data_IF_744093375158
#
_entry.id   IF_744093375158
#
_cell.length_a   1.000
_cell.length_b   1.000
_cell.length_c   1.000
_cell.angle_alpha   90.00
_cell.angle_beta   90.00
_cell.angle_gamma   90.00
#
_symmetry.space_group_name_H-M   'P 1'
#
loop_
_entity.id
_entity.type
_entity.pdbx_description
1 polymer ?
#
# COMPACT_ATOMS: atom_id res chain seq x y z
N UNK A 1 14.66 -17.04 -41.24
CA UNK A 1 13.84 -17.21 -40.16
C UNK A 1 13.84 -18.14 -38.91
N UNK A 2 13.17 -17.61 -38.18
CA UNK A 2 13.35 -18.08 -36.70
C UNK A 2 12.46 -19.17 -35.99
N UNK A 3 13.23 -19.80 -35.76
CA UNK A 3 13.28 -21.28 -35.64
C UNK A 3 12.91 -21.09 -33.42
N UNK A 4 11.71 -21.36 -33.74
CA UNK A 4 10.89 -21.28 -31.88
C UNK A 4 11.21 -22.59 -31.87
N UNK A 5 11.84 -22.97 -30.43
CA UNK A 5 11.77 -24.25 -29.67
C UNK A 5 11.20 -24.42 -28.94
N UNK A 6 10.00 -25.13 -28.83
CA UNK A 6 9.26 -24.83 -27.33
C UNK A 6 9.61 -25.67 -26.07
N UNK A 7 9.84 -25.27 -25.16
CA UNK A 7 10.11 -25.98 -23.81
C UNK A 7 11.86 -26.17 -24.05
N UNK A 8 12.60 -25.81 -24.66
CA UNK A 8 14.04 -25.89 -24.98
C UNK A 8 14.40 -26.27 -23.58
N UNK A 9 14.21 -25.48 -22.84
CA UNK A 9 14.66 -25.03 -21.01
C UNK A 9 13.57 -25.04 -20.01
N UNK A 10 13.86 -25.02 -19.10
CA UNK A 10 12.82 -25.45 -17.51
C UNK A 10 12.90 -23.92 -17.21
N UNK A 11 12.01 -23.19 -17.46
CA UNK A 11 11.76 -21.92 -17.42
C UNK A 11 11.89 -21.04 -15.75
N UNK A 12 12.65 -20.11 -15.76
CA UNK A 12 13.10 -19.37 -14.84
C UNK A 12 12.63 -19.04 -13.17
N UNK A 13 11.35 -18.55 -14.26
CA UNK A 13 10.38 -17.74 -13.70
C UNK A 13 9.36 -18.13 -14.45
N UNK A 14 8.14 -18.23 -13.47
CA UNK A 14 6.46 -18.61 -13.65
C UNK A 14 6.10 -17.29 -14.59
N UNK A 15 5.14 -18.32 -15.24
CA UNK A 15 4.49 -16.87 -16.11
C UNK A 15 3.81 -15.77 -15.37
N UNK A 16 3.12 -15.89 -14.04
CA UNK A 16 2.87 -14.64 -13.54
C UNK A 16 4.21 -13.55 -12.86
N UNK A 17 5.56 -14.37 -12.48
CA UNK A 17 6.51 -13.54 -12.13
C UNK A 17 7.12 -12.48 -12.93
N UNK A 18 6.96 -13.54 -14.15
CA UNK A 18 7.08 -12.58 -15.43
C UNK A 18 5.98 -11.42 -16.27
N UNK A 19 4.77 -11.95 -15.98
CA UNK A 19 4.07 -10.48 -15.68
C UNK A 19 3.80 -9.49 -15.02
N UNK A 20 4.24 -9.87 -13.52
CA UNK A 20 4.74 -8.56 -12.97
C UNK A 20 5.67 -7.83 -13.01
N UNK A 21 7.14 -8.44 -13.31
CA UNK A 21 8.20 -7.98 -13.57
C UNK A 21 7.63 -7.12 -14.94
N UNK A 22 7.42 -7.42 -15.57
CA UNK A 22 6.88 -6.82 -17.00
C UNK A 22 5.85 -5.65 -16.55
N UNK A 23 4.93 -5.43 -15.87
CA UNK A 23 4.60 -4.62 -15.18
C UNK A 23 4.89 -3.38 -14.84
N UNK A 24 6.08 -3.88 -13.28
CA UNK A 24 6.79 -2.90 -12.79
C UNK A 24 7.42 -1.97 -13.90
N UNK A 25 8.30 -3.06 -15.07
CA UNK A 25 8.91 -2.68 -16.03
C UNK A 25 8.31 -1.56 -17.21
N UNK A 26 6.82 -1.50 -17.19
CA UNK A 26 5.97 -0.96 -17.89
C UNK A 26 5.18 0.53 -17.30
N UNK A 27 5.34 0.28 -16.31
CA UNK A 27 5.36 1.39 -15.27
C UNK A 27 6.78 2.59 -15.06
N UNK A 28 7.52 1.66 -14.88
CA UNK A 28 9.10 2.56 -15.50
C UNK A 28 9.31 3.41 -16.24
N UNK A 29 9.25 2.49 -17.63
CA UNK A 29 9.15 2.84 -18.83
C UNK A 29 8.46 4.00 -18.70
N UNK A 30 7.17 4.46 -18.59
CA UNK A 30 6.28 5.59 -18.68
C UNK A 30 7.26 6.76 -18.22
N UNK A 31 8.34 6.58 -17.61
CA UNK A 31 9.20 7.77 -16.69
C UNK A 31 10.47 7.70 -18.00
N UNK A 32 10.68 6.90 -18.58
CA UNK A 32 12.13 6.67 -19.23
C UNK A 32 11.73 7.12 -20.57
N UNK A 33 10.68 7.16 -21.40
CA UNK A 33 10.52 7.53 -22.72
C UNK A 33 10.71 9.17 -22.48
N UNK A 34 11.05 9.88 -22.00
CA UNK A 34 11.41 11.80 -22.24
C UNK A 34 12.77 12.02 -21.77
N UNK A 35 13.70 10.98 -20.88
CA UNK A 35 15.01 11.47 -20.35
C UNK A 35 16.01 10.19 -20.92
N UNK A 36 16.70 10.94 -21.24
CA UNK A 36 18.03 10.36 -21.55
C UNK A 36 18.92 10.73 -20.22
N UNK A 37 19.47 9.75 -19.16
CA UNK A 37 20.30 9.56 -18.73
C UNK A 37 20.05 9.57 -16.79
N UNK A 38 21.13 9.04 -16.61
CA UNK A 38 21.41 9.12 -14.94
C UNK A 38 20.69 8.80 -13.97
N UNK A 39 20.28 7.65 -13.38
CA UNK A 39 19.74 7.75 -12.27
C UNK A 39 21.09 7.97 -11.07
N UNK A 40 20.78 9.28 -10.65
CA UNK A 40 21.56 10.22 -9.69
C UNK A 40 20.90 9.35 -8.41
N UNK A 41 21.76 8.50 -7.75
CA UNK A 41 21.75 8.29 -6.12
C UNK A 41 21.43 9.44 -5.77
N UNK A 42 20.14 9.86 -5.81
CA UNK A 42 19.44 10.74 -4.12
C UNK A 42 20.24 10.29 -2.78
N UNK A 43 21.26 10.75 -1.91
CA UNK A 43 21.63 10.11 -0.99
C UNK A 43 20.39 11.04 0.27
N UNK A 44 19.07 11.53 -0.14
CA UNK A 44 18.13 12.17 0.32
C UNK A 44 17.06 11.22 -0.10
N UNK A 45 16.09 11.04 1.05
CA UNK A 45 14.89 10.65 0.60
C UNK A 45 13.78 11.71 0.45
N UNK A 46 12.94 10.83 -0.75
CA UNK A 46 12.08 12.68 -1.27
C UNK A 46 10.98 11.87 -0.83
N UNK A 47 9.98 12.84 0.12
CA UNK A 47 8.66 11.98 0.69
C UNK A 47 7.81 11.64 -0.38
N UNK A 48 7.63 12.67 -1.47
CA UNK A 48 6.21 12.32 -2.52
C UNK A 48 7.05 11.71 -3.58
N UNK A 49 7.89 11.50 -3.70
CA UNK A 49 8.62 10.83 -4.92
C UNK A 49 7.94 9.47 -5.38
N UNK A 50 7.13 9.69 -7.06
CA UNK A 50 7.15 8.94 -7.23
C UNK A 50 5.16 8.85 -7.44
N UNK A 51 4.71 9.91 -6.20
CA UNK A 51 3.12 10.19 -6.57
C UNK A 51 2.79 11.68 -7.17
N UNK A 52 3.76 11.93 -7.02
CA UNK A 52 3.60 13.92 -8.32
C UNK A 52 3.45 13.53 -9.42
N UNK A 53 2.37 14.50 -9.74
CA UNK A 53 1.71 14.79 -11.03
C UNK A 53 1.82 15.85 -11.37
N UNK A 54 1.71 16.16 -12.82
CA UNK A 54 1.47 17.74 -13.14
C UNK A 54 -0.13 17.56 -13.77
N UNK A 55 -0.56 18.26 -13.31
CA UNK A 55 -1.61 18.44 -13.92
C UNK A 55 -2.25 18.87 -14.82
N UNK A 56 -0.90 19.72 -15.56
CA UNK A 56 -0.97 20.50 -17.31
C UNK A 56 -0.92 19.42 -18.08
N UNK A 57 0.10 18.35 -17.91
CA UNK A 57 0.54 17.63 -19.20
C UNK A 57 0.49 16.65 -18.46
N UNK A 58 0.02 16.09 -17.06
CA UNK A 58 -0.11 14.37 -16.75
C UNK A 58 1.51 13.92 -16.06
N UNK A 59 2.01 14.90 -16.92
CA UNK A 59 3.52 14.03 -16.54
C UNK A 59 3.90 13.71 -15.18
N UNK A 60 4.74 12.51 -14.62
CA UNK A 60 5.10 12.35 -13.40
C UNK A 60 6.69 12.86 -12.90
N UNK A 61 6.14 13.95 -12.22
CA UNK A 61 6.86 14.97 -11.93
C UNK A 61 8.43 14.34 -11.13
N UNK A 62 9.39 15.21 -11.10
CA UNK A 62 11.34 14.37 -10.87
C UNK A 62 11.02 15.23 -9.73
N UNK A 63 12.02 14.71 -8.59
CA UNK A 63 11.87 15.43 -7.07
C UNK A 63 13.50 15.62 -7.43
N UNK A 64 13.93 16.81 -6.83
CA UNK A 64 15.67 17.44 -6.99
C UNK A 64 15.67 17.45 -5.64
N UNK A 65 16.97 17.54 -4.54
CA UNK A 65 17.12 18.52 -3.92
C UNK A 65 16.96 19.99 -3.76
N UNK A 66 16.18 20.38 -2.53
CA UNK A 66 16.44 21.76 -2.95
C UNK A 66 17.21 22.53 -2.15
N UNK A 67 16.79 23.93 -1.45
CA UNK A 67 17.72 24.46 -0.59
C UNK A 67 18.38 24.35 0.61
N UNK A 68 18.87 24.07 1.29
CA UNK A 68 19.40 23.76 2.68
C UNK A 68 18.56 25.03 3.57
N UNK A 69 18.22 25.00 4.35
CA UNK A 69 17.55 26.13 5.64
C UNK A 69 18.35 26.06 6.43
N UNK A 70 18.44 27.40 7.33
CA UNK A 70 19.59 27.52 8.30
C UNK A 70 18.86 26.60 9.44
N UNK A 71 18.27 26.17 9.09
CA UNK A 71 17.64 25.35 10.42
C UNK A 71 18.32 23.37 10.06
N UNK A 72 19.10 23.47 9.35
CA UNK A 72 19.49 22.06 8.64
C UNK A 72 18.71 21.27 8.00
N UNK A 73 17.26 21.46 7.67
CA UNK A 73 16.44 21.07 6.56
C UNK A 73 16.52 21.38 5.21
N UNK A 74 17.06 20.20 4.37
CA UNK A 74 16.94 20.41 2.67
C UNK A 74 15.88 20.13 2.89
N UNK A 75 15.22 20.69 1.35
CA UNK A 75 13.99 20.50 1.12
C UNK A 75 14.31 19.56 -0.23
N UNK A 76 13.08 19.05 -0.61
CA UNK A 76 12.48 18.50 -1.74
C UNK A 76 11.21 19.49 -2.87
N UNK A 77 12.46 19.71 -4.15
CA UNK A 77 11.73 20.10 -5.01
C UNK A 77 11.04 19.28 -5.92
N UNK A 78 9.98 19.26 -6.23
CA UNK A 78 8.91 18.64 -7.53
C UNK A 78 9.01 19.16 -8.73
N UNK A 79 9.48 19.14 -9.65
CA UNK A 79 9.46 19.56 -11.25
C UNK A 79 8.91 19.03 -12.17
N UNK A 80 7.79 19.70 -13.18
CA UNK A 80 7.42 19.02 -14.75
C UNK A 80 8.79 18.67 -15.23
N UNK A 81 8.93 17.33 -15.41
CA UNK A 81 10.13 17.03 -16.54
C UNK A 81 10.31 17.70 -18.06
N UNK A 82 9.02 18.19 -18.63
CA UNK A 82 8.26 19.09 -20.08
C UNK A 82 8.65 19.91 -19.65
N UNK A 83 8.61 20.86 -18.60
CA UNK A 83 8.88 22.33 -18.35
C UNK A 83 10.48 21.99 -18.26
N UNK A 84 11.41 21.30 -17.60
CA UNK A 84 12.74 21.72 -17.04
C UNK A 84 13.27 20.82 -18.53
N UNK A 85 12.92 20.19 -19.37
CA UNK A 85 13.91 19.23 -20.51
C UNK A 85 13.34 20.21 -21.99
N UNK A 86 12.31 20.74 -22.57
CA UNK A 86 11.68 20.83 -23.12
C UNK A 86 10.74 21.78 -23.22
N UNK A 87 10.58 22.71 -22.43
CA UNK A 87 10.38 23.97 -21.79
C UNK A 87 8.21 23.51 -22.39
N UNK A 88 7.80 22.98 -22.50
CA UNK A 88 6.45 22.43 -23.52
C UNK A 88 4.96 22.40 -22.34
N UNK A 89 5.81 22.75 -21.25
CA UNK A 89 4.66 22.89 -19.91
C UNK A 89 5.21 24.27 -18.80
N UNK A 90 4.73 24.99 -18.29
CA UNK A 90 5.00 25.84 -17.84
C UNK A 90 4.67 25.59 -16.15
N UNK A 91 4.04 24.54 -16.16
CA UNK A 91 3.93 24.48 -14.00
C UNK A 91 5.10 24.66 -13.56
N UNK A 92 4.69 25.81 -12.69
CA UNK A 92 6.15 25.97 -11.76
C UNK A 92 6.69 24.67 -10.87
N UNK A 93 7.82 24.55 -10.17
CA UNK A 93 8.33 23.67 -9.44
C UNK A 93 7.93 23.84 -8.09
N UNK A 94 7.06 23.07 -7.13
CA UNK A 94 7.01 23.03 -6.09
C UNK A 94 8.02 22.21 -5.26
N UNK A 95 7.81 22.81 -3.94
CA UNK A 95 8.57 22.04 -2.59
C UNK A 95 7.88 21.67 -2.07
N UNK A 96 8.29 20.27 -0.74
CA UNK A 96 7.88 19.29 -0.05
C UNK A 96 7.08 20.15 1.21
N UNK A 97 7.66 21.15 1.48
CA UNK A 97 7.13 21.77 2.71
C UNK A 97 5.83 22.35 2.41
N UNK A 98 5.06 22.81 1.44
CA UNK A 98 4.05 23.28 0.84
C UNK A 98 2.90 21.99 0.65
N UNK A 99 3.78 21.03 -0.11
CA UNK A 99 2.70 20.06 -0.12
C UNK A 99 2.73 19.33 0.67
N UNK A 100 3.89 19.23 1.43
CA UNK A 100 3.77 18.46 2.82
C UNK A 100 2.47 18.91 3.85
N UNK A 101 3.04 20.06 4.27
CA UNK A 101 2.01 20.85 4.92
C UNK A 101 0.08 20.75 4.10
N UNK A 102 -0.11 20.95 3.39
CA UNK A 102 -1.04 20.82 2.76
C UNK A 102 -2.04 19.47 2.95
N UNK A 103 -1.46 18.29 2.47
CA UNK A 103 -1.33 16.90 2.35
C UNK A 103 -1.27 16.64 3.45
N UNK A 104 -0.96 16.49 5.03
CA UNK A 104 -0.39 15.98 6.12
C UNK A 104 -2.01 16.73 6.75
N UNK A 105 -2.15 18.34 6.71
CA UNK A 105 -3.50 18.80 7.18
C UNK A 105 -4.93 18.75 6.80
N UNK A 106 -4.46 17.87 5.30
CA UNK A 106 -5.95 17.82 4.65
C UNK A 106 -6.20 16.09 5.56
N UNK A 107 -5.09 14.93 5.89
CA UNK A 107 -5.41 13.78 6.00
C UNK A 107 -5.48 14.16 7.62
N UNK A 108 -5.31 14.71 8.13
CA UNK A 108 -5.62 14.94 9.55
C UNK A 108 -7.28 15.49 9.58
N UNK A 109 -7.31 16.29 8.48
CA UNK A 109 -9.06 17.07 8.23
C UNK A 109 -9.66 15.36 8.18
N UNK A 110 -9.72 14.51 7.25
CA UNK A 110 -10.21 13.61 7.28
C UNK A 110 -10.24 12.39 8.33
N UNK A 111 -9.34 12.97 8.88
CA UNK A 111 -9.39 11.91 10.22
C UNK A 111 -10.52 12.45 11.32
N UNK A 112 -10.63 13.52 11.98
CA UNK A 112 -11.00 14.34 12.26
C UNK A 112 -12.51 14.63 12.25
N UNK A 113 -12.57 15.01 10.69
CA UNK A 113 -14.12 14.31 10.18
C UNK A 113 -14.56 13.19 10.66
N UNK A 114 -13.98 12.07 10.41
CA UNK A 114 -14.86 10.54 10.99
C UNK A 114 -14.28 10.71 12.10
N UNK A 115 -13.73 11.12 13.25
CA UNK A 115 -14.54 11.21 14.65
C UNK A 115 -15.69 11.58 14.93
N UNK A 116 -15.94 13.10 14.28
CA UNK A 116 -16.86 13.67 14.77
C UNK A 116 -18.00 13.94 13.45
N UNK A 117 -18.31 12.76 12.64
CA UNK A 117 -19.33 12.71 11.92
C UNK A 117 -20.88 12.54 12.64
N UNK A 118 -21.02 12.43 13.67
CA UNK A 118 -22.31 12.33 14.28
C UNK A 118 -22.60 13.45 13.80
N UNK A 119 -21.88 14.98 14.40
CA UNK A 119 -22.44 16.01 14.31
C UNK A 119 -22.42 16.58 12.44
N UNK A 120 -21.87 15.99 11.78
CA UNK A 120 -21.93 16.60 10.27
C UNK A 120 -22.95 15.78 9.28
N UNK A 121 -24.36 16.77 9.25
CA UNK A 121 -25.39 16.20 8.81
C UNK A 121 -25.21 16.31 7.25
N UNK A 122 -24.64 17.67 6.37
CA UNK A 122 -24.34 18.09 5.47
C UNK A 122 -22.93 17.81 4.66
N UNK A 123 -23.07 17.69 3.46
CA UNK A 123 -21.69 18.09 2.45
C UNK A 123 -21.11 18.85 2.71
N UNK A 124 -21.61 20.05 2.95
CA UNK A 124 -21.69 21.31 3.29
C UNK A 124 -20.71 21.21 4.38
N UNK A 125 -21.25 21.39 5.82
CA UNK A 125 -20.39 20.95 6.97
C UNK A 125 -19.35 19.90 6.50
N UNK A 126 -19.51 18.97 5.90
CA UNK A 126 -17.93 17.89 5.62
C UNK A 126 -16.71 18.83 5.11
N UNK A 127 -17.52 19.66 3.67
CA UNK A 127 -16.22 20.66 3.48
C UNK A 127 -15.47 21.46 4.59
N UNK A 128 -16.47 22.08 5.01
CA UNK A 128 -16.07 23.17 5.82
C UNK A 128 -14.76 22.41 7.01
N UNK A 129 -15.13 21.10 7.03
CA UNK A 129 -14.22 20.69 8.30
C UNK A 129 -12.90 20.11 7.48
N UNK A 130 -13.35 19.71 6.35
CA UNK A 130 -11.72 19.13 5.58
C UNK A 130 -10.82 20.63 5.28
N UNK A 131 -11.57 22.04 4.97
CA UNK A 131 -10.85 22.73 4.74
C UNK A 131 -10.43 23.99 6.25
N UNK A 132 -10.85 22.86 7.13
CA UNK A 132 -10.42 23.91 8.29
C UNK A 132 -8.78 23.96 8.21
N UNK A 133 -8.23 25.15 8.84
CA UNK A 133 -7.00 25.82 8.51
C UNK A 133 -6.55 26.79 8.11
N UNK A 134 -5.49 27.10 8.63
CA UNK A 134 -4.19 28.76 7.49
C UNK A 134 -4.15 27.64 5.83
N UNK A 135 -3.45 26.71 5.61
CA UNK A 135 -3.11 26.46 4.65
C UNK A 135 -3.95 26.57 3.73
N UNK A 136 -5.54 26.18 3.73
CA UNK A 136 -6.34 25.45 2.84
C UNK A 136 -7.11 27.50 2.50
N UNK A 137 -6.98 28.61 3.05
CA UNK A 137 -7.23 29.70 3.17
C UNK A 137 -7.80 30.73 1.23
N UNK A 138 -7.19 29.61 0.75
CA UNK A 138 -6.87 30.00 -0.57
C UNK A 138 -8.03 29.04 -1.87
N UNK A 139 -8.39 27.38 -0.86
CA UNK A 139 -9.37 26.92 -1.42
C UNK A 139 -10.74 27.25 -1.43
N UNK A 140 -11.34 27.55 -2.17
CA UNK A 140 -12.75 27.48 -1.97
C UNK A 140 -13.69 26.20 -1.20
N UNK A 141 -13.40 25.18 -1.92
CA UNK A 141 -14.32 24.12 -2.04
C UNK A 141 -13.74 23.25 -2.52
N UNK A 142 -13.98 21.54 -1.95
CA UNK A 142 -13.57 20.16 -2.73
C UNK A 142 -14.96 20.11 -3.84
N UNK A 143 -14.23 19.36 -4.91
CA UNK A 143 -15.51 19.22 -5.74
C UNK A 143 -16.57 18.28 -5.40
N UNK A 144 -17.57 18.52 -5.85
CA UNK A 144 -18.84 17.96 -5.03
C UNK A 144 -19.02 16.21 -5.45
N UNK A 145 -18.30 15.45 -6.68
CA UNK A 145 -17.79 14.62 -6.50
C UNK A 145 -17.59 13.60 -5.83
N UNK A 146 -16.30 14.24 -5.32
CA UNK A 146 -15.05 13.52 -4.50
C UNK A 146 -15.93 13.85 -2.71
N UNK A 147 -16.18 15.14 -2.31
CA UNK A 147 -16.78 15.12 -1.28
C UNK A 147 -18.16 14.31 -0.94
N UNK A 148 -19.35 14.39 -2.32
CA UNK A 148 -19.93 12.92 -1.76
C UNK A 148 -19.82 11.91 -1.82
N UNK A 149 -18.62 11.53 -2.38
CA UNK A 149 -18.21 10.21 -2.65
C UNK A 149 -17.42 9.50 -0.91
N UNK A 150 -16.67 10.72 -0.43
CA UNK A 150 -16.14 10.81 0.95
C UNK A 150 -17.50 10.98 1.81
N UNK A 151 -18.42 11.57 2.00
CA UNK A 151 -19.66 11.83 2.78
C UNK A 151 -20.50 10.01 2.67
N UNK A 152 -20.49 9.70 1.46
CA UNK A 152 -21.19 7.92 1.65
C UNK A 152 -20.55 7.25 2.23
N UNK A 153 -18.87 7.21 2.27
CA UNK A 153 -18.25 6.37 2.66
C UNK A 153 -17.84 7.12 4.42
N UNK A 154 -18.26 7.50 4.95
CA UNK A 154 -18.83 8.14 5.90
C UNK A 154 -20.02 7.58 6.61
N UNK A 155 -20.71 7.92 6.13
CA UNK A 155 -22.11 7.46 5.93
C UNK A 155 -22.56 5.44 6.62
N UNK A 156 -21.35 4.66 5.74
CA UNK A 156 -21.39 3.70 5.83
C UNK A 156 -20.35 2.93 6.95
N UNK A 157 -19.84 3.70 7.09
CA UNK A 157 -18.16 3.10 8.11
C UNK A 157 -18.32 4.01 9.27
N UNK A 158 -19.53 5.07 9.81
CA UNK A 158 -18.98 5.76 10.59
C UNK A 158 -18.84 5.48 12.17
N UNK A 159 -19.69 4.46 12.37
CA UNK A 159 -19.26 3.32 13.63
C UNK A 159 -18.08 2.37 13.64
N UNK A 160 -17.53 1.94 12.67
CA UNK A 160 -16.92 1.06 12.18
C UNK A 160 -15.00 1.87 12.57
N UNK A 161 -14.82 1.00 13.28
CA UNK A 161 -13.16 1.30 14.06
C UNK A 161 -12.28 0.96 12.30
N UNK A 162 -12.80 0.45 11.25
CA UNK A 162 -11.92 0.23 10.24
C UNK A 162 -11.29 1.75 9.99
N UNK A 163 -9.85 1.33 9.16
CA UNK A 163 -9.29 2.46 8.88
C UNK A 163 -9.91 3.31 7.15
N UNK A 164 -10.07 4.89 7.21
CA UNK A 164 -11.04 5.01 6.13
C UNK A 164 -10.07 5.23 4.87
N UNK A 165 -8.72 5.16 5.26
CA UNK A 165 -7.81 4.87 3.90
C UNK A 165 -7.52 3.16 3.54
N UNK A 166 -8.18 2.36 4.25
CA UNK A 166 -7.96 1.31 4.07
C UNK A 166 -8.13 0.83 2.58
N UNK A 167 -7.44 0.35 1.54
CA UNK A 167 -7.71 -0.44 0.37
C UNK A 167 -8.71 -1.47 0.36
N UNK A 168 -9.72 -1.23 0.22
CA UNK A 168 -10.47 -2.92 -0.21
C UNK A 168 -9.37 -3.16 -1.01
N UNK A 169 -8.95 -4.46 0.04
CA UNK A 169 -8.10 -5.73 -0.74
C UNK A 169 -9.10 -6.37 -2.02
N UNK A 170 -9.40 -5.71 -3.09
CA UNK A 170 -10.02 -6.66 -4.17
C UNK A 170 -10.12 -8.15 -3.33
N UNK A 171 -11.96 -7.92 -2.76
CA UNK A 171 -11.99 -9.46 -2.20
C UNK A 171 -11.02 -10.06 -2.64
N UNK A 172 -9.97 -10.82 -1.86
CA UNK A 172 -9.52 -12.06 -2.48
C UNK A 172 -10.27 -12.72 -2.52
N UNK A 173 -10.21 -13.28 -3.75
CA UNK A 173 -11.45 -14.21 -4.52
C UNK A 173 -10.42 -15.61 -3.52
N UNK A 174 -11.15 -15.73 -3.01
CA UNK A 174 -10.75 -16.44 -1.73
C UNK A 174 -9.31 -17.63 -2.15
N UNK A 175 -8.20 -17.08 -1.55
CA UNK A 175 -7.33 -17.43 -2.49
C UNK A 175 -7.58 -18.95 -3.17
N UNK A 176 -7.59 -19.25 -4.52
CA UNK A 176 -8.13 -19.96 -4.93
C UNK A 176 -7.23 -21.28 -3.90
N UNK A 177 -7.95 -21.95 -3.36
CA UNK A 177 -7.13 -22.80 -1.73
C UNK A 177 -5.86 -23.67 -2.90
N UNK A 178 -4.79 -23.28 -2.67
CA UNK A 178 -3.57 -24.30 -3.69
C UNK A 178 -4.53 -25.71 -3.65
N UNK A 179 -4.71 -25.97 -4.77
CA UNK A 179 -5.52 -27.61 -4.47
C UNK A 179 -4.44 -28.46 -4.44
N UNK A 180 -3.43 -28.04 -4.12
CA UNK A 180 -2.10 -29.01 -3.53
C UNK A 180 -2.51 -28.96 -1.88
N UNK A 181 -2.43 -27.75 -1.60
CA UNK A 181 -2.62 -27.10 -0.14
C UNK A 181 -3.92 -27.70 0.44
N UNK A 182 -4.67 -27.59 -0.29
CA UNK A 182 -6.08 -28.74 0.02
C UNK A 182 -6.00 -30.18 0.03
N UNK A 183 -5.76 -30.76 -0.85
CA UNK A 183 -5.12 -32.02 -0.79
C UNK A 183 -4.44 -33.02 0.16
N UNK A 184 -3.24 -32.03 0.37
CA UNK A 184 -2.49 -32.29 1.93
C UNK A 184 -3.17 -31.89 2.90
N UNK A 185 -3.80 -31.22 3.36
CA UNK A 185 -4.79 -31.04 4.52
C UNK A 185 -6.00 -32.22 4.43
N UNK A 186 -6.19 -32.01 3.49
CA UNK A 186 -7.60 -33.87 3.39
C UNK A 186 -6.48 -34.74 3.71
N UNK A 187 -5.16 -35.04 3.17
CA UNK A 187 -4.53 -36.45 3.44
C UNK A 187 -4.47 -36.33 4.70
N UNK A 188 -3.65 -35.50 5.28
CA UNK A 188 -3.57 -35.41 6.83
C UNK A 188 -4.57 -35.50 7.25
N UNK A 189 -5.75 -35.09 7.56
CA UNK A 189 -6.53 -35.31 8.10
C UNK A 189 -7.05 -36.93 7.85
N UNK A 190 -7.01 -37.73 6.88
CA UNK A 190 -7.32 -39.50 6.51
C UNK A 190 -6.64 -39.63 7.45
N UNK A 191 -4.83 -39.79 7.49
CA UNK A 191 -3.88 -40.47 7.76
C UNK A 191 -3.96 -40.13 9.54
N UNK A 192 -4.59 -39.01 9.92
CA UNK A 192 -5.09 -38.37 11.50
C UNK A 192 -6.09 -39.53 11.91
N UNK A 193 -7.17 -39.67 11.23
CA UNK A 193 -7.78 -40.36 11.24
C UNK A 193 -8.11 -41.92 11.28
N UNK A 194 -6.76 -42.06 10.41
CA UNK A 194 -6.40 -44.06 10.50
C UNK A 194 -5.29 -44.21 11.61
N UNK A 195 -4.88 -43.48 12.14
CA UNK A 195 -3.91 -43.90 13.31
C UNK A 195 -4.80 -43.67 14.27
N UNK A 196 -6.03 -43.02 14.64
CA UNK A 196 -7.00 -42.87 15.53
C UNK A 196 -7.75 -44.02 15.66
N UNK A 197 -8.04 -44.77 14.36
CA UNK A 197 -8.47 -45.95 14.52
C UNK A 197 -8.20 -47.54 14.48
N UNK A 198 -6.77 -47.45 14.22
CA UNK A 198 -5.27 -48.08 14.26
C UNK A 198 -5.56 -48.41 16.06
N UNK A 199 -5.03 -46.97 16.78
CA UNK A 199 -5.18 -47.06 18.03
C UNK A 199 -6.71 -47.29 18.83
N UNK A 200 -7.87 -47.48 18.21
CA UNK A 200 -8.61 -47.84 18.96
C UNK A 200 -8.79 -49.16 19.11
N UNK A 201 -8.81 -49.89 17.98
CA UNK A 201 -8.13 -51.52 17.81
C UNK A 201 -7.68 -52.36 18.60
N UNK A 202 -6.12 -51.54 18.62
CA UNK A 202 -5.43 -51.71 18.95
C UNK A 202 -5.70 -52.03 21.08
N UNK A 203 -6.13 -51.11 21.67
CA UNK A 203 -6.93 -50.76 22.68
C UNK A 203 -8.15 -51.11 23.05
N UNK A 204 -9.27 -51.53 22.54
CA UNK A 204 -10.42 -52.13 22.29
C UNK A 204 -10.92 -53.49 21.62
N UNK A 205 -9.81 -54.11 20.89
CA UNK A 205 -10.04 -55.50 20.48
C UNK A 205 -9.05 -56.32 21.08
N UNK A 206 -9.64 -57.43 21.85
CA UNK A 206 -8.65 -58.46 22.57
C UNK A 206 -7.90 -59.51 21.46
N UNK A 207 -8.29 -59.21 20.23
CA UNK A 207 -7.87 -60.67 19.11
C UNK A 207 -7.84 -59.97 17.84
N UNK A 208 -7.30 -59.00 17.54
CA UNK A 208 -7.15 -58.40 16.25
C UNK A 208 -5.70 -58.24 15.68
N UNK A 209 -5.21 -57.76 16.27
CA UNK A 209 -3.68 -57.36 16.00
C UNK A 209 -2.49 -57.67 16.89
N UNK A 210 -1.35 -58.50 16.50
CA UNK A 210 -0.18 -58.16 17.09
C UNK A 210 0.53 -56.90 17.45
N UNK A 211 0.81 -56.81 18.73
CA UNK A 211 1.74 -55.70 19.37
C UNK A 211 2.60 -55.34 18.17
N UNK A 212 3.56 -56.40 17.41
CA UNK A 212 4.56 -56.01 16.41
C UNK A 212 3.96 -55.58 15.06
N UNK A 213 2.56 -56.19 14.90
CA UNK A 213 1.98 -55.35 14.00
C UNK A 213 1.65 -53.99 13.82
N UNK A 214 0.95 -53.86 15.39
CA UNK A 214 0.87 -52.07 15.47
C UNK A 214 1.48 -51.68 15.84
N UNK A 215 3.22 -51.76 16.31
CA UNK A 215 4.39 -51.34 16.16
C UNK A 215 4.50 -50.40 14.71
N UNK A 216 4.62 -51.52 13.32
CA UNK A 216 4.98 -51.04 12.02
C UNK A 216 3.79 -50.34 11.42
N UNK A 217 2.51 -50.66 11.14
CA UNK A 217 1.62 -50.03 10.95
C UNK A 217 1.58 -48.42 11.63
N UNK A 218 1.54 -48.14 12.97
CA UNK A 218 1.70 -46.91 13.89
C UNK A 218 3.04 -45.94 13.40
N UNK A 219 4.32 -46.57 13.29
CA UNK A 219 5.45 -46.30 12.22
C UNK A 219 5.01 -45.70 11.17
N UNK A 220 4.46 -46.31 10.12
CA UNK A 220 4.11 -46.20 8.62
C UNK A 220 3.49 -45.15 8.67
N UNK A 221 2.16 -44.69 9.29
CA UNK A 221 1.58 -43.97 9.48
C UNK A 221 2.13 -42.48 9.88
N UNK A 222 2.90 -42.91 10.86
CA UNK A 222 3.51 -41.53 11.95
C UNK A 222 4.74 -40.51 10.64
N UNK A 223 5.81 -41.98 9.69
CA UNK A 223 6.20 -41.35 8.97
C UNK A 223 5.56 -40.56 7.79
N UNK A 224 4.27 -41.10 7.28
CA UNK A 224 3.74 -40.95 6.42
C UNK A 224 3.14 -39.34 7.07
N UNK A 225 3.04 -38.98 8.26
CA UNK A 225 2.22 -37.74 9.06
C UNK A 225 3.54 -36.67 9.18
N UNK A 226 4.34 -37.19 9.37
CA UNK A 226 5.87 -36.33 9.40
C UNK A 226 6.05 -35.62 8.23
N UNK A 227 6.47 -36.66 6.80
CA UNK A 227 6.23 -36.40 5.39
C UNK A 227 5.28 -35.25 5.45
N UNK A 228 4.27 -35.08 5.43
CA UNK A 228 3.23 -34.18 5.10
C UNK A 228 2.98 -33.37 5.58
N UNK A 229 3.11 -33.13 7.13
CA UNK A 229 3.87 -32.10 7.86
C UNK A 229 4.91 -31.29 7.45
N UNK A 230 6.09 -31.52 6.78
CA UNK A 230 7.09 -31.22 6.25
C UNK A 230 6.68 -30.30 5.21
N UNK A 231 6.19 -31.15 4.24
CA UNK A 231 5.21 -30.59 2.74
C UNK A 231 4.63 -29.30 3.24
N UNK A 232 3.72 -29.58 3.97
CA UNK A 232 3.02 -28.22 4.43
C UNK A 232 3.32 -27.26 5.21
N UNK A 233 4.40 -27.74 6.13
CA UNK A 233 6.14 -26.67 6.77
C UNK A 233 6.36 -25.84 5.43
N UNK A 234 7.10 -26.60 4.59
CA UNK A 234 7.38 -25.82 3.61
C UNK A 234 6.00 -24.65 2.57
N UNK A 235 5.32 -25.21 2.09
CA UNK A 235 4.45 -24.65 1.78
C UNK A 235 3.75 -23.42 2.80
N UNK A 236 3.60 -23.89 4.04
CA UNK A 236 2.84 -22.50 4.87
C UNK A 236 4.30 -21.46 4.69
N UNK A 237 5.32 -21.94 5.23
CA UNK A 237 6.65 -20.92 4.89
C UNK A 237 6.64 -20.53 4.22
N UNK A 238 6.37 -20.36 2.86
CA UNK A 238 6.03 -19.81 1.35
C UNK A 238 4.98 -18.71 2.02
N UNK A 239 3.87 -19.39 2.26
CA UNK A 239 2.49 -18.57 2.67
C UNK A 239 2.61 -17.99 3.87
N UNK A 240 3.53 -18.35 5.10
CA UNK A 240 3.81 -17.27 6.01
C UNK A 240 4.88 -16.50 5.50
N UNK A 241 4.47 -15.87 4.50
CA UNK A 241 4.98 -14.48 4.15
C UNK A 241 5.11 -13.57 4.82
N UNK A 242 7.26 -13.94 5.22
CA UNK A 242 7.70 -12.86 5.93
C UNK A 242 7.13 -11.76 5.15
N UNK A 243 6.14 -10.63 6.06
CA UNK A 243 5.50 -9.38 6.08
C UNK A 243 7.22 -8.98 5.04
N UNK A 244 7.07 -8.77 3.67
CA UNK A 244 8.19 -8.47 2.89
C UNK A 244 8.95 -7.19 3.30
N UNK A 245 10.13 -6.63 3.85
CA UNK A 245 10.47 -5.50 5.20
C UNK A 245 10.13 -4.02 4.59
N UNK A 246 9.47 -4.05 3.16
CA UNK A 246 8.28 -3.09 2.69
C UNK A 246 6.69 -3.02 3.71
N UNK A 247 6.26 -4.29 3.69
CA UNK A 247 5.19 -4.25 4.51
C UNK A 247 5.02 -4.30 5.79
N UNK A 248 6.18 -4.66 6.44
CA UNK A 248 6.41 -4.30 7.90
C UNK A 248 6.58 -2.80 8.37
N UNK A 249 7.45 -2.20 7.52
CA UNK A 249 8.04 -0.59 7.23
C UNK A 249 6.12 -0.08 7.35
N UNK A 250 5.61 -0.72 6.14
CA UNK A 250 4.36 0.14 5.92
C UNK A 250 3.33 0.23 7.16
N UNK A 251 3.10 -0.88 8.04
CA UNK A 251 2.42 -1.28 8.95
C UNK A 251 3.05 -0.03 9.92
N UNK A 252 4.11 -0.61 10.36
CA UNK A 252 4.53 0.45 11.48
C UNK A 252 4.72 1.81 11.37
N UNK A 253 4.78 2.27 9.97
CA UNK A 253 5.07 3.68 9.31
C UNK A 253 3.37 4.25 9.69
N UNK A 254 2.28 3.02 9.86
CA UNK A 254 0.87 3.97 10.14
C UNK A 254 0.61 4.22 11.72
N UNK A 255 0.91 3.21 12.26
CA UNK A 255 1.39 2.76 13.75
C UNK A 255 1.81 4.48 14.11
N UNK A 256 2.75 4.36 13.71
CA UNK A 256 3.70 5.84 14.60
C UNK A 256 3.31 7.27 13.79
N UNK A 257 2.56 7.30 13.07
CA UNK A 257 2.33 8.45 12.18
C UNK A 257 0.63 8.49 12.74
N UNK A 258 -0.07 7.84 12.89
CA UNK A 258 -1.42 7.63 13.84
C UNK A 258 -1.15 8.47 14.77
N UNK A 259 0.03 7.50 16.07
CA UNK A 259 0.02 8.30 17.05
C UNK A 259 0.92 10.11 16.77
N UNK A 260 1.27 10.27 16.29
CA UNK A 260 1.91 11.53 16.03
C UNK A 260 0.69 12.90 15.23
N UNK A 261 -0.23 12.11 14.95
CA UNK A 261 -1.52 12.34 14.38
C UNK A 261 -2.96 13.14 15.57
N UNK A 262 -2.92 12.02 16.66
CA UNK A 262 -3.75 11.73 17.32
C UNK A 262 -4.13 12.44 18.52
N UNK A 263 -5.10 14.11 18.13
CA UNK A 263 -5.55 14.54 18.72
C UNK A 263 -4.28 16.39 18.18
N UNK A 264 -4.12 16.48 17.32
CA UNK A 264 -3.59 17.39 16.98
C UNK A 264 -4.55 18.47 15.78
N UNK A 265 -4.63 19.66 16.07
CA UNK A 265 -5.60 20.40 15.40
C UNK A 265 -4.98 20.77 13.83
N UNK A 266 -3.48 21.18 14.29
CA UNK A 266 -2.88 21.25 13.06
C UNK A 266 -1.19 20.88 12.98
N UNK A 267 -0.88 20.57 11.72
CA UNK A 267 0.83 19.89 11.75
C UNK A 267 1.61 20.69 10.96
N UNK A 268 2.95 21.07 11.26
CA UNK A 268 4.10 21.42 10.75
C UNK A 268 4.70 20.40 10.44
N UNK A 269 4.62 20.58 8.80
CA UNK A 269 5.51 19.50 8.22
C UNK A 269 6.57 19.23 8.24
N UNK A 270 7.75 20.72 8.43
CA UNK A 270 9.14 20.28 8.25
C UNK A 270 9.24 19.99 10.07
N UNK A 271 8.31 20.11 11.64
CA UNK A 271 8.77 20.00 13.12
C UNK A 271 8.35 18.05 12.68
N UNK A 272 7.63 17.36 12.10
CA UNK A 272 7.19 16.36 11.55
C UNK A 272 8.20 15.48 11.14
N UNK A 273 8.87 15.69 10.20
CA UNK A 273 10.08 15.59 9.45
C UNK A 273 10.99 15.53 10.06
N UNK A 274 11.80 16.41 11.34
CA UNK A 274 12.44 16.26 11.87
C UNK A 274 12.04 15.31 12.92
N UNK A 275 11.20 15.17 13.93
CA UNK A 275 10.87 13.75 14.65
C UNK A 275 10.56 12.76 14.24
N UNK A 276 9.94 12.19 12.37
CA UNK A 276 9.87 10.83 11.84
C UNK A 276 10.75 10.48 11.01
N UNK A 277 11.52 9.28 11.31
CA UNK A 277 12.47 9.42 9.96
C UNK A 277 11.60 9.48 8.21
N UNK A 278 12.42 10.23 7.52
CA UNK A 278 11.82 10.34 6.28
C UNK A 278 11.36 9.25 5.39
N UNK A 279 12.21 8.29 5.68
CA UNK A 279 11.71 6.99 4.85
C UNK A 279 10.30 6.24 5.37
N UNK A 280 9.99 6.31 6.62
CA UNK A 280 9.13 5.99 7.63
C UNK A 280 7.91 6.63 7.09
N UNK A 281 8.19 8.07 6.70
CA UNK A 281 7.39 9.46 6.35
C UNK A 281 6.68 8.84 4.48
N UNK A 282 7.17 9.00 3.82
CA UNK A 282 7.45 8.12 2.52
C UNK A 282 6.97 6.91 2.74
N UNK A 283 7.08 5.92 2.93
CA UNK A 283 5.79 4.45 3.31
C UNK A 283 4.84 4.90 3.64
N UNK A 284 4.57 5.60 4.81
CA UNK A 284 3.38 6.29 4.98
C UNK A 284 2.16 7.01 4.07
N UNK A 285 3.22 7.87 3.15
CA UNK A 285 2.37 8.34 2.32
C UNK A 285 2.31 7.31 1.12
N UNK A 286 3.16 6.52 0.45
CA UNK A 286 2.60 5.92 -0.23
C UNK A 286 1.57 4.49 -0.25
N UNK A 287 1.64 3.97 1.10
CA UNK A 287 0.24 3.72 1.86
C UNK A 287 -1.01 4.13 1.25
N UNK A 288 -1.01 5.55 1.88
CA UNK A 288 -2.84 6.30 1.63
C UNK A 288 -2.75 6.68 0.51
N UNK A 289 -1.17 7.43 -0.44
CA UNK A 289 -1.92 8.15 -1.51
C UNK A 289 -1.47 7.30 -2.71
N UNK A 290 -1.96 7.34 -3.88
CA UNK A 290 -2.16 7.00 -5.18
C UNK A 290 -1.40 7.87 -6.31
N UNK A 291 -1.80 9.49 -6.23
CA UNK A 291 -1.32 10.47 -7.08
C UNK A 291 -1.82 11.76 -5.89
N UNK A 292 -0.88 12.97 -6.48
CA UNK A 292 -1.37 13.65 -6.17
C UNK A 292 -0.97 14.69 -7.33
N UNK A 293 -1.65 15.86 -7.80
CA UNK A 293 -1.76 16.89 -8.54
C UNK A 293 -1.38 18.01 -8.70
N UNK A 294 -0.49 18.52 -9.18
CA UNK A 294 0.05 20.05 -8.91
C UNK A 294 -0.32 20.93 -9.97
N UNK A 295 -0.79 22.27 -10.15
CA UNK A 295 -1.02 23.11 -11.49
C UNK A 295 -0.35 24.68 -10.61
N UNK A 296 -0.09 25.14 -11.46
CA UNK A 296 0.43 26.53 -11.04
C UNK A 296 0.68 26.65 -9.32
N UNK A 297 2.28 26.01 -8.84
CA UNK A 297 2.45 25.67 -7.92
C UNK A 297 1.37 25.57 -5.87
N UNK A 298 0.29 25.08 -7.09
CA UNK A 298 -1.06 24.90 -5.95
C UNK A 298 -1.23 22.84 -6.17
N UNK A 299 -1.63 22.27 -5.08
CA UNK A 299 -2.28 21.15 -5.30
C UNK A 299 -3.75 21.09 -5.57
N UNK A 300 -3.61 20.58 -6.97
CA UNK A 300 -5.48 20.55 -7.57
C UNK A 300 -6.05 19.20 -7.24
N UNK A 301 -5.63 18.53 -7.15
CA UNK A 301 -6.55 17.09 -6.71
C UNK A 301 -5.41 15.96 -5.47
N UNK A 302 -5.67 15.27 -5.50
CA UNK A 302 -5.56 13.90 -4.10
C UNK A 302 -6.08 12.94 -4.27
N UNK A 303 -5.39 11.87 -4.72
CA UNK A 303 -6.17 10.71 -5.16
C UNK A 303 -5.43 9.73 -3.97
N UNK A 304 -6.31 8.88 -3.57
CA UNK A 304 -5.97 7.61 -2.43
C UNK A 304 -6.27 6.74 -3.05
N UNK A 305 -5.34 5.59 -2.61
CA UNK A 305 -4.89 4.30 -2.81
C UNK A 305 -6.54 2.95 -2.86
N UNK A 306 -7.16 3.93 -1.72
CA UNK A 306 -9.06 3.40 -1.71
C UNK A 306 -9.98 3.86 -2.73
N UNK A 307 -9.26 4.45 -4.00
CA UNK A 307 -9.77 5.34 -5.27
C UNK A 307 -10.48 6.37 -5.19
N UNK A 308 -10.76 7.00 -3.91
CA UNK A 308 -11.44 8.46 -3.33
C UNK A 308 -10.33 9.27 -3.98
N UNK A 309 -10.96 9.97 -4.85
CA UNK A 309 -10.27 11.30 -5.41
C UNK A 309 -10.92 12.64 -5.46
N UNK A 310 -10.41 13.55 -4.54
CA UNK A 310 -10.33 15.03 -4.53
C UNK A 310 -9.53 15.85 -5.15
N UNK A 311 -10.94 16.48 -6.03
CA UNK A 311 -10.07 17.84 -6.11
C UNK A 311 -10.50 19.46 -5.60
N UNK A 312 -9.36 20.29 -5.41
CA UNK A 312 -9.28 21.69 -4.77
C UNK A 312 -10.58 22.45 -5.95
N UNK A 313 -11.36 23.03 -5.72
CA UNK A 313 -11.40 24.83 -5.97
C UNK A 313 -10.71 25.59 -5.55
N UNK A 314 -10.38 26.67 -6.56
CA UNK A 314 -9.67 27.84 -5.59
C UNK A 314 -10.32 29.34 -5.97
N UNK A 315 -9.92 29.99 -4.66
CA UNK A 315 -10.89 31.25 -4.74
C UNK A 315 -10.31 31.96 -6.15
N UNK A 316 -11.15 32.69 -7.04
CA UNK A 316 -10.67 33.51 -8.15
C UNK A 316 -9.64 34.88 -7.05
N UNK A 317 -8.65 34.95 -7.86
CA UNK A 317 -7.96 36.55 -7.24
C UNK A 317 -8.49 37.73 -7.81
#
# INVERSE_FOLDING_TARGET
EWVMIQNHHPAIFTLEEHQAMRSIMKSNKRNMDNLPGRVHLSTKTHIFQGIMYCDKCGSKMVSTPGRLHVDGYRTSNYGCPLRRNTKKCNNPTVNDIVIGEFVINYILNMLNAKKTFSTINTPDELNAALLSGSVFSEVSSVEENGLNSFFNLLSRYGSDRSYIFSVKSPRKKKAAVDPELSKLRKEKEKQERALQRLQNLYLYSETSMSEKDFIIRKSEISSHLDNINRQLGLMTQDQASFLSDEEFIKQASHLLIQKELKNKKYIYFKKLVSTVDPDILKAYMETILDSIYTADGKITAITFKNGLTHRFIYKDK
#
